data_IF_339602921878
#
_entry.id   IF_339602921878
#
_cell.length_a   1.000
_cell.length_b   1.000
_cell.length_c   1.000
_cell.angle_alpha   90.00
_cell.angle_beta   90.00
_cell.angle_gamma   90.00
#
_symmetry.space_group_name_H-M   'P 1'
#
loop_
_entity.id
_entity.type
_entity.pdbx_description
1 polymer ?
#
# COMPACT_ATOMS: atom_id res chain seq x y z
N UNK A 1 -4.74 18.39 4.92
CA UNK A 1 -5.32 18.95 4.05
C UNK A 1 -5.86 17.52 3.08
N UNK A 2 -4.92 16.68 2.33
CA UNK A 2 -5.45 15.59 1.62
C UNK A 2 -5.68 14.46 2.32
N UNK A 3 -6.02 14.39 3.77
CA UNK A 3 -6.60 13.83 4.54
C UNK A 3 -7.17 14.97 5.62
N UNK A 4 -8.34 14.74 5.81
CA UNK A 4 -9.44 15.65 6.41
C UNK A 4 -9.28 15.28 8.03
N UNK A 5 -8.21 14.17 8.49
CA UNK A 5 -7.89 13.82 9.55
C UNK A 5 -6.77 14.49 10.38
N UNK A 6 -7.14 14.88 11.93
CA UNK A 6 -5.95 14.68 12.29
C UNK A 6 -4.80 13.20 12.61
N UNK A 7 -3.23 13.96 12.80
CA UNK A 7 -2.53 12.66 13.12
C UNK A 7 -3.50 12.08 14.38
N UNK A 8 -3.43 10.79 14.64
CA UNK A 8 -4.18 9.69 15.40
C UNK A 8 -3.02 10.06 16.33
N UNK A 9 -2.17 9.99 16.18
CA UNK A 9 -1.45 9.76 17.78
C UNK A 9 -1.04 11.44 18.21
N UNK A 10 -0.48 11.27 19.76
CA UNK A 10 -0.11 12.72 20.20
C UNK A 10 1.15 12.79 19.64
N UNK A 11 2.10 12.63 19.72
CA UNK A 11 3.99 12.99 19.11
C UNK A 11 4.10 12.28 17.57
N UNK A 12 5.31 13.01 16.86
CA UNK A 12 6.11 12.52 15.77
C UNK A 12 7.01 12.12 16.01
N UNK A 13 7.83 10.90 16.58
CA UNK A 13 9.37 10.84 16.59
C UNK A 13 9.94 10.18 15.18
N UNK A 14 11.27 11.08 14.75
CA UNK A 14 12.09 10.25 13.69
C UNK A 14 13.39 10.00 13.94
N UNK A 15 13.46 8.43 14.04
CA UNK A 15 15.33 8.69 14.31
C UNK A 15 15.47 8.02 12.74
N UNK A 16 17.00 8.43 12.65
CA UNK A 16 17.51 7.64 11.84
C UNK A 16 19.03 7.06 12.12
N UNK A 17 18.65 5.94 12.09
CA UNK A 17 20.05 4.36 12.84
C UNK A 17 21.02 4.25 11.19
N UNK A 18 22.03 3.63 11.62
CA UNK A 18 22.36 2.86 10.66
C UNK A 18 22.91 1.82 10.63
N UNK A 19 22.87 1.37 10.15
CA UNK A 19 23.44 -0.05 9.18
C UNK A 19 21.86 -0.80 9.52
N UNK A 20 20.58 -0.49 8.96
CA UNK A 20 19.38 -0.53 8.86
C UNK A 20 19.40 -1.37 7.30
N UNK A 21 18.09 -2.88 7.48
CA UNK A 21 17.96 -3.63 6.72
C UNK A 21 17.20 -2.52 5.72
N UNK A 22 16.16 -2.49 5.84
CA UNK A 22 15.41 -1.26 4.95
C UNK A 22 15.68 0.39 4.82
N UNK A 23 15.46 1.12 3.96
CA UNK A 23 15.69 2.08 4.19
C UNK A 23 14.75 3.27 5.22
N UNK A 24 13.74 2.31 5.29
CA UNK A 24 12.31 3.11 6.77
C UNK A 24 11.68 1.99 7.04
N UNK A 25 11.31 2.15 8.31
CA UNK A 25 10.41 1.40 8.79
C UNK A 25 8.85 2.26 9.81
N UNK A 26 8.13 1.87 9.77
CA UNK A 26 7.29 2.75 10.06
C UNK A 26 6.70 2.21 11.27
N UNK A 27 6.49 2.24 12.97
CA UNK A 27 5.97 1.94 13.80
C UNK A 27 4.70 3.41 14.22
N UNK A 28 3.89 2.88 15.23
CA UNK A 28 3.06 3.59 15.87
C UNK A 28 3.91 5.01 16.46
N UNK A 29 3.30 6.27 16.28
CA UNK A 29 3.67 7.53 16.81
C UNK A 29 5.69 7.32 16.33
N UNK A 30 6.24 6.42 15.71
CA UNK A 30 8.17 6.81 15.20
C UNK A 30 7.95 5.93 13.90
N UNK A 31 9.19 6.81 13.23
CA UNK A 31 9.51 6.34 11.61
C UNK A 31 11.30 5.98 12.14
N UNK A 32 11.00 4.87 12.55
CA UNK A 32 12.92 4.88 11.64
C UNK A 32 13.62 4.61 10.03
N UNK A 33 14.28 5.19 9.79
CA UNK A 33 14.61 5.48 8.79
C UNK A 33 16.28 4.79 8.80
N UNK A 34 17.24 5.11 7.79
CA UNK A 34 18.44 4.74 7.39
C UNK A 34 18.97 6.46 7.45
N UNK A 35 20.37 6.51 8.02
CA UNK A 35 21.19 7.73 7.79
C UNK A 35 21.48 8.33 6.77
N UNK A 36 21.65 7.23 5.24
CA UNK A 36 21.62 7.70 4.48
C UNK A 36 20.56 8.45 3.45
N UNK A 37 19.34 8.95 4.40
CA UNK A 37 18.52 9.70 4.07
C UNK A 37 19.16 11.37 4.08
N UNK A 38 19.93 11.13 5.27
CA UNK A 38 20.62 12.45 5.35
C UNK A 38 20.94 13.22 4.97
N UNK A 39 21.48 14.37 4.19
CA UNK A 39 21.66 14.88 2.77
C UNK A 39 21.96 16.55 3.41
N UNK A 40 22.87 17.30 2.96
CA UNK A 40 23.12 18.90 2.89
C UNK A 40 22.21 19.34 1.86
N UNK A 41 21.89 20.49 2.52
CA UNK A 41 21.14 21.57 1.45
C UNK A 41 21.84 21.60 0.16
N UNK A 42 23.03 21.45 -0.10
CA UNK A 42 24.05 21.28 -1.53
C UNK A 42 23.11 20.48 -2.20
N UNK A 43 23.22 19.21 -1.55
CA UNK A 43 23.15 17.46 -2.58
C UNK A 43 21.49 17.75 -2.56
N UNK A 44 20.76 18.42 -3.64
CA UNK A 44 19.58 18.55 -4.31
C UNK A 44 18.53 17.18 -5.14
N UNK A 45 19.55 16.55 -5.49
CA UNK A 45 19.24 15.22 -6.27
C UNK A 45 18.29 14.39 -4.89
N UNK A 46 18.95 13.99 -3.72
CA UNK A 46 18.54 13.31 -2.89
C UNK A 46 17.40 13.80 -1.91
N UNK A 47 17.28 14.94 -2.38
CA UNK A 47 15.79 15.91 -1.57
C UNK A 47 14.52 14.96 -1.90
N UNK A 48 14.35 14.64 -3.03
CA UNK A 48 13.47 13.99 -3.70
C UNK A 48 12.60 12.09 -3.48
N UNK A 49 13.98 11.67 -3.35
CA UNK A 49 14.29 10.51 -2.89
C UNK A 49 14.01 10.47 -1.22
N UNK A 50 14.64 11.16 -0.38
CA UNK A 50 14.27 11.44 0.95
C UNK A 50 13.12 11.69 1.18
N UNK A 51 12.20 12.85 0.71
CA UNK A 51 11.28 13.28 0.95
C UNK A 51 9.95 12.74 0.71
N UNK A 52 9.96 11.66 -0.33
CA UNK A 52 9.57 10.69 -0.60
C UNK A 52 8.92 9.28 0.10
N UNK A 53 10.44 8.54 0.74
CA UNK A 53 10.76 7.98 1.58
C UNK A 53 9.98 8.25 3.02
N UNK A 54 10.20 9.26 3.81
CA UNK A 54 9.64 10.23 4.75
C UNK A 54 8.01 10.28 4.17
N UNK A 55 7.37 10.89 3.24
CA UNK A 55 6.09 10.78 3.23
C UNK A 55 5.54 9.48 3.15
N UNK A 56 6.14 8.51 2.42
CA UNK A 56 6.11 6.94 2.64
C UNK A 56 5.70 6.64 4.19
N UNK A 57 6.70 6.66 5.13
CA UNK A 57 6.63 6.23 5.77
C UNK A 57 5.80 6.56 7.27
N UNK A 58 4.88 7.92 7.38
CA UNK A 58 4.12 9.05 7.81
C UNK A 58 2.63 8.13 7.23
N UNK A 59 2.45 8.17 5.73
CA UNK A 59 1.56 7.44 5.40
C UNK A 59 0.90 5.74 5.85
N UNK A 60 1.54 5.51 6.09
CA UNK A 60 2.17 4.04 6.53
C UNK A 60 1.63 3.96 7.90
N UNK A 61 1.60 4.84 8.76
CA UNK A 61 1.00 5.28 10.21
C UNK A 61 -0.13 5.17 10.41
N UNK A 62 -0.95 6.28 9.38
CA UNK A 62 -2.21 6.19 9.18
C UNK A 62 -2.69 5.15 8.59
N UNK A 63 -2.16 4.15 7.82
CA UNK A 63 -2.92 3.03 7.04
C UNK A 63 -1.75 2.15 6.83
N UNK A 64 -1.51 1.12 8.20
CA UNK A 64 -0.15 -0.14 8.90
C UNK A 64 -0.50 -0.28 10.17
N UNK A 65 0.11 1.05 10.96
CA UNK A 65 -0.19 1.12 12.25
C UNK A 65 -1.99 1.51 12.87
N UNK A 66 -1.96 2.69 12.60
CA UNK A 66 -3.83 3.11 12.84
C UNK A 66 -4.48 2.55 12.52
N UNK A 67 -5.16 2.37 11.14
CA UNK A 67 -5.58 0.94 10.78
C UNK A 67 -4.72 -0.14 10.32
N UNK A 68 -4.79 -1.34 10.56
CA UNK A 68 -4.13 -2.70 10.53
C UNK A 68 -4.89 -3.37 9.51
N UNK A 69 -4.26 -4.20 8.69
CA UNK A 69 -5.02 -5.45 8.42
C UNK A 69 -5.27 -6.58 9.01
N UNK A 70 -6.69 -6.86 8.34
CA UNK A 70 -7.50 -8.57 8.79
C UNK A 70 -6.90 -9.53 9.05
N UNK A 71 -6.50 -9.68 7.66
CA UNK A 71 -5.35 -10.99 6.95
C UNK A 71 -4.44 -10.33 6.44
N UNK A 72 -3.55 -11.39 5.89
CA UNK A 72 -2.00 -11.04 5.31
C UNK A 72 -2.25 -10.76 4.01
N UNK A 73 -3.68 -11.95 2.94
CA UNK A 73 -4.14 -11.50 1.69
C UNK A 73 -4.63 -9.96 1.54
N UNK A 74 -4.84 -9.35 2.55
CA UNK A 74 -5.09 -8.09 2.71
C UNK A 74 -3.93 -6.67 2.85
N UNK A 75 -2.89 -7.73 2.67
CA UNK A 75 -1.34 -6.92 2.97
C UNK A 75 -1.29 -5.26 1.72
N UNK A 76 -1.37 -6.00 0.66
CA UNK A 76 -1.44 -5.09 -0.42
C UNK A 76 -2.34 -3.76 -0.45
N UNK A 77 -3.15 -3.73 0.70
CA UNK A 77 -4.27 -2.89 0.68
C UNK A 77 -3.74 -2.04 1.79
N UNK A 78 -3.13 -1.99 2.56
CA UNK A 78 -2.44 -0.79 3.79
C UNK A 78 -1.25 0.21 2.85
N UNK A 79 -0.52 -1.59 2.35
CA UNK A 79 0.85 -0.21 1.47
C UNK A 79 0.21 0.36 -0.16
N UNK A 80 -0.53 -0.34 -0.69
CA UNK A 80 -1.31 0.22 -1.89
C UNK A 80 -1.98 1.89 -1.55
N UNK A 81 -2.84 2.05 -0.39
CA UNK A 81 -3.36 2.99 -0.22
C UNK A 81 -2.34 4.11 0.97
N UNK A 82 -1.39 3.72 1.44
CA UNK A 82 0.26 4.22 1.38
C UNK A 82 1.07 5.10 0.88
N UNK A 83 1.57 4.09 -0.09
CA UNK A 83 1.89 4.41 -1.25
C UNK A 83 1.42 5.73 -2.55
N UNK A 84 -0.10 5.70 -2.63
CA UNK A 84 -0.84 6.00 -3.10
C UNK A 84 -1.32 7.91 -2.64
N UNK A 85 -1.24 7.53 -0.77
CA UNK A 85 -1.29 8.61 -0.41
C UNK A 85 0.16 9.68 -0.72
N UNK A 86 1.32 9.18 -0.29
CA UNK A 86 2.26 9.17 -0.84
C UNK A 86 2.51 9.94 -2.08
N UNK A 87 2.10 8.89 -3.30
CA UNK A 87 2.03 9.30 -4.51
C UNK A 87 1.14 10.98 -4.73
N UNK A 88 0.16 11.52 -4.26
CA UNK A 88 -0.24 12.67 -4.08
C UNK A 88 0.44 13.95 -3.45
N UNK A 89 0.92 13.31 -2.54
CA UNK A 89 2.24 14.06 -1.77
C UNK A 89 3.02 14.73 -2.98
N UNK A 90 3.81 13.69 -3.49
CA UNK A 90 4.68 13.79 -4.09
C UNK A 90 4.11 14.84 -5.56
N UNK A 91 2.99 14.27 -5.85
CA UNK A 91 2.55 15.20 -7.28
C UNK A 91 2.43 16.76 -7.17
N UNK A 92 1.77 17.02 -5.63
CA UNK A 92 1.66 18.52 -5.51
C UNK A 92 3.06 18.99 -4.57
N UNK A 93 3.92 18.06 -4.36
CA UNK A 93 5.60 19.13 -4.00
C UNK A 93 6.45 19.47 -5.13
N UNK A 94 6.50 18.07 -5.94
CA UNK A 94 7.39 18.06 -6.63
C UNK A 94 7.10 18.15 -8.19
N UNK A 95 5.60 18.51 -8.44
CA UNK A 95 4.96 18.55 -9.93
C UNK A 95 4.95 17.08 -10.33
N UNK A 96 3.57 17.26 -11.39
CA UNK A 96 3.04 16.29 -12.34
C UNK A 96 3.69 15.21 -13.07
N UNK A 97 5.03 16.01 -13.51
CA UNK A 97 6.04 15.19 -14.47
C UNK A 97 6.79 14.38 -13.86
N UNK A 98 7.55 14.27 -12.58
CA UNK A 98 8.21 13.40 -11.91
C UNK A 98 7.04 12.35 -11.42
N UNK A 99 6.18 13.16 -11.16
CA UNK A 99 5.09 12.08 -10.33
C UNK A 99 5.05 11.06 -11.55
N UNK A 100 4.75 11.21 -12.76
CA UNK A 100 3.99 10.43 -14.31
C UNK A 100 5.33 9.16 -14.28
N UNK A 101 6.61 10.11 -14.36
CA UNK A 101 7.56 9.10 -14.70
C UNK A 101 7.69 8.15 -13.66
N UNK A 102 7.81 8.69 -12.45
CA UNK A 102 7.79 7.44 -11.21
C UNK A 102 6.23 6.45 -11.12
N UNK A 103 5.25 6.80 -11.62
CA UNK A 103 4.19 5.46 -12.05
C UNK A 103 4.64 4.89 -13.57
N UNK A 104 5.22 5.58 -14.09
CA UNK A 104 5.86 4.40 -15.84
C UNK A 104 7.22 3.57 -15.06
N UNK A 105 7.75 4.33 -14.42
CA UNK A 105 8.67 3.33 -13.41
C UNK A 105 8.08 2.24 -12.74
N UNK A 106 7.57 2.55 -12.11
CA UNK A 106 6.70 1.36 -11.24
C UNK A 106 6.19 0.31 -12.36
N UNK A 107 5.29 0.69 -13.35
CA UNK A 107 4.95 -0.23 -14.03
C UNK A 107 6.00 -0.96 -15.16
N UNK A 108 7.19 -0.39 -15.84
CA UNK A 108 8.08 -1.11 -15.83
C UNK A 108 8.89 -2.13 -15.44
N UNK A 109 8.78 -2.00 -13.86
CA UNK A 109 9.29 -2.97 -13.15
C UNK A 109 8.09 -3.72 -12.78
N UNK A 110 7.01 -3.48 -12.44
CA UNK A 110 6.34 -4.77 -12.28
C UNK A 110 6.26 -5.72 -13.96
N UNK A 111 6.35 -5.02 -14.95
CA UNK A 111 6.14 -5.90 -16.16
C UNK A 111 7.57 -6.90 -16.54
N UNK A 112 8.33 -6.32 -15.96
CA UNK A 112 9.70 -6.88 -15.86
C UNK A 112 9.89 -8.20 -15.04
N UNK A 113 9.11 -7.60 -13.96
CA UNK A 113 8.68 -9.60 -13.25
C UNK A 113 7.83 -10.02 -13.59
N UNK A 114 6.83 -9.89 -13.91
CA UNK A 114 5.51 -10.87 -14.76
C UNK A 114 6.29 -11.53 -15.79
N UNK A 115 7.33 -10.91 -16.37
CA UNK A 115 7.58 -11.87 -17.62
C UNK A 115 8.99 -12.99 -17.06
N UNK A 116 9.55 -12.46 -16.24
CA UNK A 116 10.28 -13.12 -15.75
C UNK A 116 9.92 -14.64 -14.48
N UNK A 117 9.25 -14.23 -13.71
CA UNK A 117 8.60 -14.61 -13.28
C UNK A 117 7.20 -15.30 -12.72
N UNK A 118 6.41 -14.90 -14.03
CA UNK A 118 5.06 -14.89 -13.71
C UNK A 118 3.78 -14.01 -12.99
N UNK A 119 2.80 -14.12 -13.22
CA UNK A 119 1.50 -13.17 -12.81
C UNK A 119 1.53 -12.64 -10.75
N UNK A 120 1.49 -11.66 -10.25
CA UNK A 120 1.48 -11.54 -9.22
C UNK A 120 -0.10 -11.72 -8.29
N UNK A 121 -0.42 -12.02 -7.37
CA UNK A 121 -1.44 -12.34 -7.06
C UNK A 121 -1.68 -11.32 -5.92
N UNK A 122 -2.98 -10.57 -5.75
CA UNK A 122 -3.13 -9.62 -4.82
C UNK A 122 -3.50 -9.87 -3.65
N UNK A 123 -4.66 -10.80 -3.88
CA UNK A 123 -5.31 -11.04 -2.52
C UNK A 123 -5.74 -12.90 -2.60
N UNK A 124 -4.53 -13.91 -2.69
CA UNK A 124 -4.41 -14.90 -2.27
C UNK A 124 -5.76 -15.59 -1.99
N UNK A 125 -6.49 -15.09 -1.04
CA UNK A 125 -8.23 -15.82 -0.26
C UNK A 125 -9.11 -15.88 -1.29
N UNK A 126 -9.50 -15.26 -2.52
CA UNK A 126 -10.28 -15.30 -3.07
C UNK A 126 -9.59 -16.10 -4.43
N UNK A 127 -10.86 -17.04 -4.92
CA UNK A 127 -10.50 -17.59 -6.27
C UNK A 127 -10.54 -16.41 -7.59
N UNK A 128 -9.50 -16.56 -8.34
CA UNK A 128 -9.54 -15.29 -9.65
C UNK A 128 -10.45 -15.44 -10.12
N UNK A 129 -11.02 -14.27 -10.17
CA UNK A 129 -12.42 -14.17 -11.14
C UNK A 129 -12.55 -14.89 -12.61
N UNK A 130 -13.69 -15.36 -13.06
CA UNK A 130 -13.70 -16.48 -14.33
C UNK A 130 -13.17 -15.44 -15.48
N UNK A 131 -13.02 -15.45 -16.19
CA UNK A 131 -12.29 -15.10 -17.57
C UNK A 131 -13.41 -14.61 -18.18
N UNK A 132 -13.94 -13.27 -19.25
CA UNK A 132 -15.19 -13.60 -19.44
C UNK A 132 -14.78 -14.09 -20.69
N UNK A 133 -15.06 -15.61 -20.79
CA UNK A 133 -15.46 -16.22 -22.23
C UNK A 133 -16.94 -15.88 -22.38
N UNK A 134 -17.41 -16.18 -24.12
CA UNK A 134 -18.58 -16.20 -24.65
C UNK A 134 -19.65 -17.16 -24.20
N UNK A 135 -20.30 -17.11 -24.35
CA UNK A 135 -21.15 -18.49 -24.24
C UNK A 135 -21.31 -19.71 -24.37
N UNK A 136 -20.23 -20.22 -24.71
CA UNK A 136 -20.26 -21.79 -25.60
C UNK A 136 -18.97 -22.33 -25.59
N UNK A 137 -17.84 -22.15 -24.45
CA UNK A 137 -16.92 -22.92 -24.05
C UNK A 137 -16.76 -23.28 -22.87
N UNK A 138 -17.38 -24.72 -22.79
CA UNK A 138 -17.03 -25.71 -22.00
C UNK A 138 -15.91 -25.38 -20.66
N UNK A 139 -15.98 -25.14 -19.44
CA UNK A 139 -15.64 -24.85 -18.48
C UNK A 139 -14.43 -26.24 -18.55
N UNK A 140 -13.34 -26.31 -19.00
CA UNK A 140 -11.96 -26.56 -18.90
C UNK A 140 -11.60 -26.36 -17.84
N UNK A 141 -11.26 -26.85 -16.79
CA UNK A 141 -10.60 -26.64 -15.79
C UNK A 141 -9.44 -26.73 -15.53
N UNK A 142 -8.94 -25.26 -16.61
CA UNK A 142 -7.71 -24.92 -16.00
C UNK A 142 -7.19 -25.64 -15.16
N UNK A 143 -6.48 -26.61 -14.54
CA UNK A 143 -5.55 -26.37 -13.38
C UNK A 143 -4.46 -25.15 -13.01
N UNK A 144 -5.11 -25.07 -12.33
CA UNK A 144 -4.48 -23.22 -12.07
C UNK A 144 -3.10 -23.66 -12.25
N UNK A 145 -2.54 -23.03 -13.14
CA UNK A 145 -1.17 -22.61 -13.00
C UNK A 145 -1.10 -21.36 -11.97
N UNK A 146 -1.09 -22.48 -10.73
CA UNK A 146 0.10 -22.03 -9.95
C UNK A 146 1.33 -21.49 -11.00
N UNK A 147 1.72 -21.07 -11.11
CA UNK A 147 3.39 -20.74 -11.48
C UNK A 147 4.00 -21.49 -10.46
N UNK A 148 4.88 -22.17 -10.17
CA UNK A 148 5.22 -23.33 -9.34
C UNK A 148 6.40 -22.15 -8.66
N UNK A 149 5.64 -21.15 -7.79
CA UNK A 149 6.59 -19.70 -7.00
C UNK A 149 7.30 -21.34 -6.20
N UNK A 150 8.33 -20.93 -5.83
CA UNK A 150 9.54 -22.10 -5.15
C UNK A 150 8.76 -22.22 -3.82
N UNK A 151 8.20 -21.03 -3.18
CA UNK A 151 7.37 -20.63 -2.26
C UNK A 151 5.96 -20.42 -2.41
N UNK A 152 5.44 -20.75 -1.51
CA UNK A 152 4.31 -20.31 -0.97
C UNK A 152 3.31 -19.38 -0.78
N UNK A 153 2.39 -18.62 -1.42
CA UNK A 153 1.89 -17.12 -1.31
C UNK A 153 1.05 -16.89 -0.61
N UNK A 154 0.81 -18.33 0.17
CA UNK A 154 -0.47 -17.95 1.60
C UNK A 154 0.49 -17.08 3.14
N UNK A 155 1.32 -17.58 2.96
CA UNK A 155 2.31 -17.25 4.53
C UNK A 155 3.57 -15.99 3.68
N UNK A 156 3.59 -14.82 4.94
CA UNK A 156 4.17 -14.18 4.62
C UNK A 156 5.49 -14.18 4.49
N UNK A 157 6.11 -15.01 5.36
CA UNK A 157 7.36 -15.69 6.25
C UNK A 157 7.91 -16.27 5.08
N UNK A 158 7.42 -16.88 3.79
CA UNK A 158 7.90 -18.31 2.97
C UNK A 158 7.74 -16.75 1.55
N UNK A 159 7.61 -15.33 1.52
CA UNK A 159 7.51 -15.01 0.65
C UNK A 159 8.48 -13.94 -0.27
N UNK A 160 9.08 -14.35 -1.37
CA UNK A 160 10.26 -14.03 -1.82
C UNK A 160 10.19 -12.46 -1.51
N UNK A 161 11.59 -11.28 -1.21
CA UNK A 161 11.56 -9.92 -0.94
C UNK A 161 11.45 -9.39 -2.55
N UNK A 162 12.03 -10.02 -2.95
CA UNK A 162 11.40 -9.60 -4.34
C UNK A 162 9.82 -9.55 -4.75
N UNK A 163 8.85 -10.46 -4.59
CA UNK A 163 8.25 -10.69 -5.05
C UNK A 163 6.64 -9.70 -4.05
N UNK A 164 7.45 -9.70 -2.86
CA UNK A 164 6.71 -8.64 -2.16
C UNK A 164 7.24 -7.23 -2.56
N UNK A 165 8.18 -6.77 -3.33
CA UNK A 165 8.83 -5.44 -3.83
C UNK A 165 7.40 -5.05 -4.71
N UNK A 166 7.60 -6.01 -5.95
CA UNK A 166 6.75 -6.38 -6.66
C UNK A 166 4.96 -6.09 -6.61
N UNK A 167 4.83 -6.73 -5.85
CA UNK A 167 3.14 -6.74 -4.94
C UNK A 167 3.26 -4.94 -4.54
N UNK A 168 4.08 -4.55 -4.11
CA UNK A 168 3.85 -3.09 -3.47
C UNK A 168 3.88 -2.51 -4.58
N UNK A 169 4.46 -2.57 -5.13
CA UNK A 169 4.45 -1.73 -7.01
C UNK A 169 3.02 -2.37 -7.32
N UNK A 170 2.95 -3.09 -7.74
CA UNK A 170 1.60 -3.82 -8.07
C UNK A 170 -0.07 -3.09 -7.38
N UNK A 171 0.01 -3.27 -5.95
CA UNK A 171 -1.11 -2.54 -5.39
C UNK A 171 -1.06 -1.05 -5.81
N UNK A 172 -0.37 -0.17 -5.82
CA UNK A 172 0.39 1.07 -5.85
C UNK A 172 -0.86 1.67 -7.31
N UNK A 173 -0.55 0.60 -8.49
CA UNK A 173 -1.21 0.73 -9.76
C UNK A 173 -2.42 0.43 -10.25
N UNK A 174 -2.93 -0.42 -8.83
CA UNK A 174 -4.81 -0.72 -8.63
C UNK A 174 -4.92 0.48 -8.57
N UNK A 175 -4.29 1.16 -7.26
CA UNK A 175 -4.73 1.94 -6.17
C UNK A 175 -5.48 3.42 -7.11
N UNK A 176 -4.35 3.31 -8.14
CA UNK A 176 -4.37 4.04 -9.49
C UNK A 176 -5.33 3.88 -10.27
N UNK A 177 -5.77 2.59 -10.86
CA UNK A 177 -6.53 2.03 -11.14
C UNK A 177 -8.19 2.31 -11.05
N UNK A 178 -8.17 2.16 -9.47
CA UNK A 178 -9.31 2.81 -9.00
C UNK A 178 -9.40 4.56 -8.88
N UNK A 179 -8.78 5.13 -8.85
CA UNK A 179 -8.57 6.46 -8.58
C UNK A 179 -9.20 7.28 -10.42
N UNK A 180 -8.79 6.39 -11.12
CA UNK A 180 -9.47 6.49 -12.74
C UNK A 180 -10.46 6.44 -12.89
N UNK A 181 -11.56 5.26 -12.43
CA UNK A 181 -12.47 4.67 -12.41
C UNK A 181 -13.65 5.66 -11.48
N UNK A 182 -13.15 5.76 -10.16
CA UNK A 182 -13.98 6.46 -9.55
C UNK A 182 -14.00 7.58 -9.22
N UNK A 183 -13.17 8.21 -9.61
CA UNK A 183 -12.79 9.25 -9.10
C UNK A 183 -11.64 9.52 -7.72
N UNK A 184 -10.28 10.49 -7.78
CA UNK A 184 -9.79 10.81 -6.87
C UNK A 184 -10.88 11.66 -5.27
N UNK A 185 -11.60 12.53 -5.44
CA UNK A 185 -12.30 13.09 -4.44
C UNK A 185 -13.08 11.65 -3.38
N UNK A 186 -13.64 11.34 -4.27
CA UNK A 186 -14.85 9.79 -3.69
C UNK A 186 -13.85 9.08 -3.41
N UNK A 187 -12.67 8.79 -3.87
CA UNK A 187 -11.79 7.58 -3.34
C UNK A 187 -11.25 8.30 -1.64
N UNK A 188 -10.56 9.40 -1.65
CA UNK A 188 -10.41 10.13 -0.59
C UNK A 188 -11.23 10.26 0.40
N UNK A 189 -12.46 10.41 0.29
CA UNK A 189 -13.64 10.45 1.14
C UNK A 189 -13.78 9.10 1.72
N UNK A 190 -13.76 8.02 0.90
CA UNK A 190 -14.02 6.53 1.72
C UNK A 190 -12.51 6.32 2.52
N UNK A 191 -11.31 6.57 1.71
CA UNK A 191 -10.57 7.11 3.49
C UNK A 191 -10.74 7.52 4.22
N UNK A 192 -11.23 8.81 4.16
CA UNK A 192 -11.42 9.56 5.27
C UNK A 192 -12.51 9.39 6.33
N UNK A 193 -13.88 8.42 5.89
CA UNK A 193 -14.57 7.71 6.37
C UNK A 193 -14.21 6.87 7.23
N UNK A 194 -12.84 5.76 6.27
CA UNK A 194 -12.21 4.34 7.81
C UNK A 194 -11.56 4.98 8.61
N UNK A 195 -10.84 6.29 8.41
CA UNK A 195 -10.22 6.75 9.47
C UNK A 195 -11.01 7.51 10.35
N UNK A 196 -11.73 8.18 10.41
CA UNK A 196 -13.13 8.59 11.56
C UNK A 196 -13.69 7.47 11.65
N UNK A 197 -13.67 5.82 11.25
CA UNK A 197 -14.69 5.08 12.27
C UNK A 197 -13.49 4.38 12.82
N UNK A 198 -12.43 4.00 12.64
CA UNK A 198 -11.05 3.81 13.11
C UNK A 198 -10.68 5.15 14.66
N UNK A 199 -11.01 6.19 13.94
CA UNK A 199 -10.91 7.06 15.58
C UNK A 199 -11.76 6.85 16.59
N UNK A 200 -13.08 7.07 16.07
CA UNK A 200 -14.06 6.57 16.79
C UNK A 200 -14.09 5.29 17.61
N UNK A 201 -13.57 4.00 17.41
CA UNK A 201 -13.19 2.90 17.68
C UNK A 201 -12.08 3.20 19.00
N UNK A 202 -10.88 3.85 18.27
CA UNK A 202 -9.85 3.73 19.48
C UNK A 202 -9.95 4.47 20.61
N UNK A 203 -11.34 5.23 20.56
CA UNK A 203 -11.59 6.20 22.02
C UNK A 203 -12.23 4.85 22.48
N UNK A 204 -13.33 4.27 22.25
CA UNK A 204 -13.88 3.73 22.75
C UNK A 204 -13.40 2.39 23.70
N UNK A 205 -13.92 1.46 25.35
CA UNK A 205 -13.25 0.83 26.17
C UNK A 205 -13.16 -0.60 25.60
N UNK A 206 -12.33 -1.17 25.92
CA UNK A 206 -11.54 -2.41 25.06
C UNK A 206 -13.44 -3.49 25.64
N UNK A 207 -14.13 -4.10 24.66
CA UNK A 207 -15.67 -4.65 24.64
C UNK A 207 -16.16 -4.28 24.23
N UNK A 208 -16.11 -3.20 23.59
CA UNK A 208 -17.58 -2.48 22.73
C UNK A 208 -17.92 -2.88 21.61
N UNK A 209 -16.67 -4.57 21.14
CA UNK A 209 -16.89 -4.52 19.66
C UNK A 209 -16.36 -4.10 18.49
N UNK A 210 -16.13 -2.48 18.53
CA UNK A 210 -16.21 -1.70 17.44
C UNK A 210 -14.70 -1.38 17.30
N UNK A 211 -13.56 -2.24 17.83
CA UNK A 211 -12.54 -1.96 17.49
C UNK A 211 -12.27 -2.99 15.99
N UNK A 212 -13.43 -3.76 15.81
CA UNK A 212 -13.37 -4.23 14.43
C UNK A 212 -13.12 -3.23 12.98
N UNK A 213 -13.71 -2.05 12.85
CA UNK A 213 -13.29 -0.95 12.37
C UNK A 213 -11.93 -0.54 12.41
N UNK A 214 -11.42 -0.90 13.10
CA UNK A 214 -9.52 -0.49 13.25
C UNK A 214 -8.97 -1.39 12.08
N UNK A 215 -9.68 -2.51 11.82
CA UNK A 215 -9.18 -3.38 10.90
C UNK A 215 -9.88 -3.38 9.44
N UNK A 216 -9.04 -3.41 8.79
CA UNK A 216 -9.09 -3.61 6.98
C UNK A 216 -8.82 -4.56 6.37
N UNK A 217 -9.88 -5.19 5.63
CA UNK A 217 -9.90 -5.91 4.59
C UNK A 217 -10.54 -5.88 3.18
N UNK A 218 -9.89 -6.43 2.03
CA UNK A 218 -10.42 -6.29 0.96
C UNK A 218 -12.01 -6.35 0.54
N UNK A 219 -12.38 -7.21 1.25
CA UNK A 219 -14.19 -7.29 1.33
C UNK A 219 -14.83 -6.06 1.98
N UNK A 220 -14.34 -5.30 3.06
CA UNK A 220 -15.11 -4.53 3.83
C UNK A 220 -14.93 -3.10 2.74
N UNK A 221 -13.32 -2.80 2.45
CA UNK A 221 -13.46 -1.81 1.26
C UNK A 221 -13.78 -1.94 -0.03
N UNK A 222 -14.02 -2.98 -0.63
CA UNK A 222 -14.89 -3.22 -1.82
C UNK A 222 -16.33 -3.08 -1.77
N UNK A 223 -17.14 -3.16 -0.83
CA UNK A 223 -18.15 -2.75 -0.03
C UNK A 223 -18.22 -1.26 0.20
N UNK A 224 -17.32 -0.47 0.43
CA UNK A 224 -16.93 1.06 0.82
C UNK A 224 -16.66 1.53 -0.10
N UNK A 225 -16.06 1.13 -1.32
CA UNK A 225 -16.20 1.90 -2.35
C UNK A 225 -17.60 1.77 -3.35
#
# INVERSE_FOLDING_TARGET
>A
ETLSNRYPYSCYKQVFVDETHEDYRSFATMSILTVNLLHSAVIVDQVYSTRRIMAQAIAEQFFGCFISMQSWSDMWLNKGISQFLSGLYCKKSFGNNDYRYWVQSMLQDVVKYEERFGGIVLDPSQPPAPLPLGSNTVQQNLKQNEEKFYFSIRNLHTLSPIYIQALHKKAFLVMRMLEHRIGQELLVQVFNKQLSLAANAAQQKIGSGLWGHMLISTNVFTKAI
#
